data_IF_639169703200
#
_entry.id   IF_639169703200
#
_cell.length_a   1.000
_cell.length_b   1.000
_cell.length_c   1.000
_cell.angle_alpha   90.00
_cell.angle_beta   90.00
_cell.angle_gamma   90.00
#
_symmetry.space_group_name_H-M   'P 1'
#
loop_
_entity.id
_entity.type
_entity.pdbx_description
1 polymer ?
#
# COMPACT_ATOMS: atom_id res chain seq x y z
N UNK A 1 18.87 -5.47 12.36
CA UNK A 1 18.65 -4.66 11.50
C UNK A 1 17.88 -4.68 10.51
N UNK A 2 16.28 -3.91 11.00
CA UNK A 2 15.53 -4.08 10.50
C UNK A 2 15.10 -2.48 8.63
N UNK A 3 15.00 -3.03 7.97
CA UNK A 3 14.45 -1.89 7.10
C UNK A 3 12.58 -1.47 6.70
N UNK A 4 12.65 -0.51 6.94
CA UNK A 4 11.14 0.09 6.55
C UNK A 4 10.92 0.13 5.25
N UNK A 5 10.16 -0.63 4.72
CA UNK A 5 10.12 -0.26 3.09
C UNK A 5 8.70 0.28 2.68
N UNK A 6 8.78 1.04 2.17
CA UNK A 6 7.46 1.90 1.65
C UNK A 6 6.98 1.77 -0.18
N UNK A 7 5.70 1.66 -0.18
CA UNK A 7 5.31 1.61 -1.41
C UNK A 7 3.95 1.98 -2.17
N UNK A 8 3.08 2.05 -2.78
CA UNK A 8 2.19 2.61 -3.29
C UNK A 8 1.42 1.78 -4.24
N UNK A 9 0.63 1.03 -3.85
CA UNK A 9 -0.62 0.45 -4.80
C UNK A 9 -0.70 0.79 -6.48
N UNK A 10 -0.02 -0.42 -7.21
CA UNK A 10 -0.06 0.10 -8.51
C UNK A 10 0.13 -1.08 -8.84
N UNK A 11 -1.32 -2.03 -10.03
CA UNK A 11 -1.89 -2.61 -10.43
C UNK A 11 -1.82 -3.85 -9.73
N UNK A 12 -2.11 -3.31 -8.76
CA UNK A 12 -2.43 -5.02 -7.37
C UNK A 12 -1.06 -5.57 -6.95
N UNK A 13 -0.34 -4.66 -7.12
CA UNK A 13 1.06 -4.83 -6.15
C UNK A 13 1.94 -3.73 -5.60
N UNK A 14 2.84 -3.82 -5.29
CA UNK A 14 3.88 -2.84 -5.52
C UNK A 14 4.09 -1.95 -6.48
N UNK A 15 4.87 -0.66 -6.22
CA UNK A 15 4.97 -0.14 -7.82
C UNK A 15 6.62 -0.38 -8.51
N UNK A 16 6.61 -0.09 -9.60
CA UNK A 16 7.69 -1.00 -10.06
C UNK A 16 9.39 -0.17 -9.23
N UNK A 17 9.43 0.87 -8.71
CA UNK A 17 10.56 0.97 -7.81
C UNK A 17 11.01 0.80 -6.51
N UNK A 18 9.78 0.41 -5.94
CA UNK A 18 9.23 -0.50 -4.73
C UNK A 18 10.04 -2.19 -4.92
N UNK A 19 9.49 -2.57 -6.16
CA UNK A 19 9.54 -3.98 -6.48
C UNK A 19 11.03 -4.20 -6.32
N UNK A 20 11.86 -3.35 -6.96
CA UNK A 20 13.03 -3.48 -7.43
C UNK A 20 13.99 -3.72 -5.81
N UNK A 21 13.36 -2.52 -4.87
CA UNK A 21 13.77 -2.34 -3.35
C UNK A 21 13.78 -3.88 -2.71
N UNK A 22 12.36 -4.16 -2.58
CA UNK A 22 11.84 -5.24 -1.77
C UNK A 22 12.50 -6.46 -2.78
N UNK A 23 12.73 -6.58 -3.85
CA UNK A 23 13.21 -8.30 -4.26
C UNK A 23 14.72 -8.09 -4.06
N UNK A 24 15.48 -7.20 -3.92
CA UNK A 24 17.38 -7.00 -3.64
C UNK A 24 17.35 -6.69 -2.12
N UNK A 25 16.50 -6.69 -1.18
CA UNK A 25 16.84 -6.30 -0.15
C UNK A 25 17.44 -7.29 0.59
N UNK A 26 18.84 -6.68 1.97
CA UNK A 26 19.96 -7.37 2.29
C UNK A 26 19.46 -8.10 3.43
N UNK A 27 19.18 -6.69 4.44
CA UNK A 27 19.08 -6.67 5.98
C UNK A 27 17.61 -8.30 6.04
N UNK A 28 17.80 -8.82 7.06
CA UNK A 28 17.90 -9.61 8.09
C UNK A 28 16.00 -9.79 8.11
N UNK A 29 15.68 -8.49 8.32
CA UNK A 29 14.03 -7.83 8.75
C UNK A 29 13.88 -7.12 7.86
N UNK A 30 12.69 -6.94 6.98
CA UNK A 30 11.53 -5.83 7.28
C UNK A 30 10.42 -5.19 7.76
N UNK A 31 9.79 -4.18 8.03
CA UNK A 31 8.54 -3.82 7.91
C UNK A 31 8.29 -3.46 6.74
N UNK A 32 6.56 -3.87 5.95
CA UNK A 32 6.43 -3.33 4.82
C UNK A 32 5.14 -1.74 5.29
N UNK A 33 5.07 -1.18 4.56
CA UNK A 33 3.89 -0.12 4.82
C UNK A 33 3.50 0.54 3.09
N UNK A 34 2.07 0.61 2.95
CA UNK A 34 1.83 1.16 2.09
C UNK A 34 0.40 2.16 2.01
N UNK A 35 0.09 2.90 0.91
CA UNK A 35 -0.37 3.56 0.51
C UNK A 35 -1.56 2.62 -0.90
N UNK A 36 -3.03 2.66 -0.60
CA UNK A 36 -3.46 2.41 -2.12
C UNK A 36 -5.10 3.36 -2.18
N UNK A 37 -5.56 3.27 -2.91
CA UNK A 37 -6.99 4.19 -3.11
C UNK A 37 -8.02 3.51 -3.28
N UNK A 38 -7.85 2.15 -2.84
CA UNK A 38 -9.08 1.54 -1.99
C UNK A 38 -8.85 1.60 -0.54
N UNK A 39 -10.15 0.58 -0.73
CA UNK A 39 -10.30 0.52 0.99
C UNK A 39 -9.53 -0.23 1.72
N UNK A 40 -8.48 0.15 2.50
CA UNK A 40 -7.36 -0.63 3.35
C UNK A 40 -8.37 -1.60 3.60
N UNK A 41 -9.55 -2.02 3.74
CA UNK A 41 -9.86 -2.75 5.09
C UNK A 41 -10.51 -4.26 3.71
N UNK A 42 -10.26 -3.96 2.75
CA UNK A 42 -10.84 -4.99 1.45
C UNK A 42 -9.72 -5.99 1.16
N UNK A 43 -10.48 -7.08 0.66
CA UNK A 43 -9.52 -7.92 0.57
C UNK A 43 -9.04 -7.99 -0.91
N UNK A 44 -9.07 -6.73 -1.51
CA UNK A 44 -8.08 -6.16 -2.43
C UNK A 44 -7.23 -5.79 -1.78
N UNK A 45 -6.95 -5.05 -1.31
CA UNK A 45 -6.10 -4.62 0.05
C UNK A 45 -4.69 -5.63 0.40
N UNK A 46 -5.80 -6.62 1.02
CA UNK A 46 -4.97 -7.68 1.63
C UNK A 46 -4.26 -8.31 0.52
N UNK A 47 -4.66 -8.83 -0.70
CA UNK A 47 -3.66 -9.29 -1.71
C UNK A 47 -2.70 -8.67 -2.13
N UNK A 48 -3.13 -7.11 -1.78
CA UNK A 48 -1.87 -6.14 -2.77
C UNK A 48 -0.43 -6.48 -2.43
N UNK A 49 -0.79 -6.05 -0.88
CA UNK A 49 -0.03 -6.43 0.37
C UNK A 49 0.84 -7.78 0.46
N UNK A 50 -0.24 -8.64 0.39
CA UNK A 50 0.89 -10.00 -0.15
C UNK A 50 1.52 -10.24 -0.88
N UNK A 51 0.95 -9.98 -1.82
CA UNK A 51 1.72 -9.87 -3.60
C UNK A 51 3.32 -9.17 -3.55
N UNK A 52 2.91 -8.08 -2.75
CA UNK A 52 4.31 -7.43 -2.45
C UNK A 52 5.54 -7.41 -1.54
N UNK A 53 4.74 -8.38 -0.45
CA UNK A 53 5.17 -9.19 0.64
C UNK A 53 6.50 -10.27 0.38
N UNK A 54 5.48 -11.26 -0.99
CA UNK A 54 6.19 -12.16 -1.45
C UNK A 54 7.17 -11.55 -2.83
N UNK A 55 7.92 -10.60 -2.76
CA UNK A 55 8.54 -9.94 -3.73
C UNK A 55 10.03 -10.01 -2.55
N UNK A 56 9.91 -10.74 -1.54
CA UNK A 56 10.99 -10.24 -0.76
C UNK A 56 11.74 -11.41 -0.49
N UNK A 57 12.98 -11.54 -0.36
CA UNK A 57 14.00 -12.68 -0.57
C UNK A 57 13.15 -13.10 0.59
N UNK A 58 13.97 -14.62 0.63
CA UNK A 58 13.67 -15.64 1.37
C UNK A 58 14.90 -15.93 2.87
N UNK A 59 15.94 -14.77 2.73
CA UNK A 59 16.57 -14.75 3.79
C UNK A 59 16.17 -13.40 4.58
N UNK A 60 15.22 -12.35 4.19
CA UNK A 60 14.77 -11.33 5.12
C UNK A 60 13.14 -12.05 5.43
N UNK A 61 13.08 -11.72 6.64
CA UNK A 61 12.10 -11.93 7.51
C UNK A 61 11.01 -10.87 7.27
N UNK A 62 9.46 -10.91 7.25
CA UNK A 62 8.60 -9.86 6.80
C UNK A 62 8.08 -9.55 8.33
N UNK A 63 8.50 -8.59 9.30
CA UNK A 63 7.98 -8.88 10.70
C UNK A 63 6.88 -8.19 10.89
N UNK A 64 6.20 -7.23 9.92
CA UNK A 64 4.96 -6.77 10.21
C UNK A 64 4.73 -5.46 8.98
N UNK A 65 3.48 -5.47 8.60
CA UNK A 65 3.08 -4.57 7.40
C UNK A 65 1.52 -3.66 7.98
N UNK A 66 1.54 -2.71 6.91
CA UNK A 66 0.54 -1.74 7.43
C UNK A 66 -0.04 -1.44 6.15
N UNK A 67 -1.09 -0.77 5.98
CA UNK A 67 -1.67 -0.47 4.84
C UNK A 67 -2.77 0.68 5.05
N UNK A 68 -2.68 2.32 4.31
CA UNK A 68 -4.07 2.84 4.80
C UNK A 68 -4.10 3.30 3.17
N UNK A 69 -5.64 4.12 3.26
CA UNK A 69 -6.26 4.48 1.69
C UNK A 69 -4.91 5.84 2.04
N UNK A 70 -5.07 6.43 0.88
CA UNK A 70 -4.10 7.38 0.18
C UNK A 70 -4.62 8.07 -1.14
N UNK A 71 -4.82 9.66 -1.45
CA UNK A 71 -5.59 10.27 -2.44
C UNK A 71 -4.61 9.73 -3.93
N UNK A 72 -5.96 9.18 -5.25
CA UNK A 72 -4.94 9.15 -6.44
C UNK A 72 -4.43 10.36 -7.13
N UNK A 73 -3.88 10.52 -7.13
CA UNK A 73 -3.41 11.43 -8.43
C UNK A 73 -4.45 11.58 -9.25
N UNK A 74 -5.24 12.81 -9.52
CA UNK A 74 -6.25 13.42 -10.06
C UNK A 74 -6.11 12.90 -12.04
N UNK A 75 -4.76 13.10 -12.39
CA UNK A 75 -4.23 12.83 -13.49
C UNK A 75 -4.46 11.29 -14.10
N UNK A 76 -4.02 10.74 -13.20
CA UNK A 76 -4.50 9.28 -13.43
C UNK A 76 -5.58 8.67 -13.61
N UNK A 77 -6.61 9.30 -12.26
CA UNK A 77 -8.15 9.39 -12.49
C UNK A 77 -8.36 10.04 -13.65
N UNK A 78 -8.22 10.83 -14.40
CA UNK A 78 -8.70 11.84 -15.84
C UNK A 78 -8.24 10.51 -16.89
N UNK A 79 -7.38 9.76 -16.79
CA UNK A 79 -6.75 8.94 -17.44
C UNK A 79 -7.14 7.74 -17.70
N UNK A 80 -7.51 7.15 -16.42
CA UNK A 80 -8.39 6.10 -15.97
C UNK A 80 -9.91 6.10 -16.62
N UNK A 81 -10.51 7.31 -16.92
CA UNK A 81 -12.15 7.54 -16.93
C UNK A 81 -11.65 7.95 -18.72
N UNK A 82 -11.10 8.50 -19.09
CA UNK A 82 -10.91 8.13 -20.36
C UNK A 82 -10.59 6.73 -21.59
N UNK A 83 -9.92 6.06 -20.94
CA UNK A 83 -9.71 4.66 -21.65
C UNK A 83 -10.75 3.71 -20.80
N UNK A 84 -11.16 3.83 -20.28
CA UNK A 84 -12.56 2.83 -19.62
C UNK A 84 -13.81 3.01 -19.66
N UNK A 85 -14.66 1.97 -19.98
CA UNK A 85 -16.37 2.32 -19.95
C UNK A 85 -16.48 2.80 -18.73
N UNK A 86 -18.02 3.40 -19.02
CA UNK A 86 -18.11 3.80 -17.52
C UNK A 86 -18.76 2.76 -16.98
N UNK A 87 -19.08 1.62 -17.01
CA UNK A 87 -18.80 0.22 -16.64
C UNK A 87 -18.07 -0.48 -15.79
N UNK A 88 -16.67 -0.23 -16.14
CA UNK A 88 -15.83 -0.92 -15.73
C UNK A 88 -15.36 0.19 -14.34
N UNK A 89 -14.55 -1.31 -13.41
CA UNK A 89 -14.94 -0.48 -12.13
C UNK A 89 -13.54 0.78 -12.07
N UNK A 90 -13.11 0.70 -13.43
CA UNK A 90 -12.24 2.28 -13.40
C UNK A 90 -12.04 3.13 -14.23
N UNK A 91 -13.72 2.80 -14.59
CA UNK A 91 -14.39 4.17 -15.65
C UNK A 91 -14.77 4.84 -14.34
N UNK A 92 -15.77 5.91 -15.19
CA UNK A 92 -16.14 7.14 -14.79
C UNK A 92 -17.43 6.69 -14.23
N UNK A 93 -17.62 6.33 -12.92
CA UNK A 93 -19.20 5.74 -12.32
C UNK A 93 -19.35 6.16 -10.94
N UNK A 94 -20.85 6.34 -10.40
CA UNK A 94 -21.03 6.86 -9.01
C UNK A 94 -19.65 5.93 -8.22
N UNK A 95 -19.86 4.58 -8.48
CA UNK A 95 -18.87 3.75 -7.32
C UNK A 95 -17.36 4.25 -7.28
N UNK A 96 -17.22 4.28 -8.81
CA UNK A 96 -15.15 4.97 -8.91
C UNK A 96 -15.19 6.86 -8.12
N UNK A 97 -16.36 7.58 -8.67
CA UNK A 97 -16.32 8.61 -8.23
C UNK A 97 -16.22 8.86 -6.45
N UNK A 98 -17.25 8.24 -5.48
CA UNK A 98 -17.13 8.02 -4.64
C UNK A 98 -16.13 7.22 -3.82
N UNK A 99 -15.23 6.51 -4.15
CA UNK A 99 -14.02 5.97 -4.34
C UNK A 99 -13.02 6.93 -3.87
N UNK A 100 -12.64 7.61 -5.01
CA UNK A 100 -12.06 8.12 -5.47
C UNK A 100 -11.94 9.62 -4.33
N UNK A 101 -13.07 10.50 -4.42
CA UNK A 101 -13.24 11.04 -3.55
C UNK A 101 -12.96 10.57 -1.72
N UNK A 102 -13.32 9.74 -1.13
CA UNK A 102 -13.15 9.06 -0.18
C UNK A 102 -11.37 9.41 0.06
N UNK A 103 -11.23 8.69 -0.56
CA UNK A 103 -9.52 8.53 -0.62
C UNK A 103 -8.66 9.81 -0.72
N UNK A 104 -9.08 11.08 -1.35
CA UNK A 104 -8.69 12.11 -1.48
C UNK A 104 -8.55 12.74 0.19
N UNK A 105 -9.42 12.10 0.90
CA UNK A 105 -9.66 12.70 2.21
C UNK A 105 -8.29 12.11 2.78
N UNK A 106 -7.62 11.31 2.20
CA UNK A 106 -6.34 9.94 3.21
C UNK A 106 -5.18 10.33 2.36
N UNK A 107 -4.15 10.44 3.15
CA UNK A 107 -4.03 10.00 4.43
C UNK A 107 -4.67 10.75 5.81
N UNK A 108 -5.18 10.58 6.49
CA UNK A 108 -5.91 11.27 7.51
C UNK A 108 -5.54 11.05 9.40
N UNK A 109 -5.58 11.84 9.85
CA UNK A 109 -4.81 11.89 11.17
C UNK A 109 -4.84 10.64 12.12
N UNK A 110 -6.51 9.73 11.75
CA UNK A 110 -6.13 8.62 12.19
C UNK A 110 -5.51 7.95 11.40
N UNK A 111 -5.22 8.05 10.37
CA UNK A 111 -4.11 6.80 9.45
C UNK A 111 -2.76 7.23 9.79
N UNK A 112 -2.36 8.56 10.40
CA UNK A 112 -0.81 8.81 10.83
C UNK A 112 -0.98 8.08 12.29
N UNK A 113 -2.04 8.24 13.37
CA UNK A 113 -2.23 7.46 14.28
C UNK A 113 -1.70 5.86 14.47
N UNK A 114 -2.53 5.40 13.71
CA UNK A 114 -1.94 3.89 13.15
C UNK A 114 -0.90 3.75 12.58
N UNK A 115 0.03 4.59 11.93
CA UNK A 115 0.82 4.06 11.07
C UNK A 115 2.10 4.14 12.28
N UNK A 116 2.04 5.37 13.03
CA UNK A 116 2.99 6.05 14.39
C UNK A 116 3.32 4.43 15.21
N UNK A 117 1.54 3.53 15.39
CA UNK A 117 1.13 2.75 16.14
C UNK A 117 2.43 1.08 15.69
N UNK A 118 2.01 1.08 14.62
CA UNK A 118 2.81 0.17 13.55
C UNK A 118 4.21 0.39 13.75
N UNK A 119 4.90 1.63 13.64
CA UNK A 119 6.40 2.01 13.92
C UNK A 119 6.77 1.23 15.11
N UNK A 120 5.95 1.57 16.14
CA UNK A 120 6.48 1.10 17.88
C UNK A 120 6.12 -0.52 17.87
N UNK A 121 5.19 -0.95 16.96
CA UNK A 121 4.87 -2.20 17.17
C UNK A 121 6.09 -2.68 16.55
N UNK A 122 6.59 -2.72 15.88
CA UNK A 122 7.64 -2.50 14.58
C UNK A 122 9.30 -2.96 15.84
N UNK A 123 9.17 -1.80 16.10
CA UNK A 123 10.27 -1.31 16.70
C UNK A 123 10.61 -2.31 17.80
N UNK A 124 9.50 -2.53 19.04
CA UNK A 124 8.96 -3.26 19.93
C UNK A 124 9.12 -4.94 19.34
N UNK A 125 9.08 -5.46 18.23
CA UNK A 125 9.33 -6.87 18.63
C UNK A 125 10.89 -6.93 17.49
N UNK A 126 11.28 -6.05 17.10
CA UNK A 126 12.69 -6.28 16.60
C UNK A 126 13.87 -6.19 17.58
N UNK A 127 13.43 -5.53 18.79
CA UNK A 127 14.33 -5.06 19.98
C UNK A 127 14.08 -6.20 21.07
N UNK A 128 12.87 -6.87 20.89
CA UNK A 128 12.75 -8.44 21.72
C UNK A 128 13.09 -9.45 21.02
N UNK A 129 13.35 -9.38 20.01
CA UNK A 129 14.20 -10.78 19.08
C UNK A 129 15.25 -11.11 19.32
#
# INVERSE_FOLDING_TARGET
DCVFAGFWVDKGTADEEAKKVLETLTAKKVAVFSTLGANPASEHAHKCLVSATELVPAHTEVVDSFICQGAVDPKLIEMMYKRFPADSPHGKNPESEARHAEAAKHPDEADLAAARAFAVRVTKKVSEA
#
